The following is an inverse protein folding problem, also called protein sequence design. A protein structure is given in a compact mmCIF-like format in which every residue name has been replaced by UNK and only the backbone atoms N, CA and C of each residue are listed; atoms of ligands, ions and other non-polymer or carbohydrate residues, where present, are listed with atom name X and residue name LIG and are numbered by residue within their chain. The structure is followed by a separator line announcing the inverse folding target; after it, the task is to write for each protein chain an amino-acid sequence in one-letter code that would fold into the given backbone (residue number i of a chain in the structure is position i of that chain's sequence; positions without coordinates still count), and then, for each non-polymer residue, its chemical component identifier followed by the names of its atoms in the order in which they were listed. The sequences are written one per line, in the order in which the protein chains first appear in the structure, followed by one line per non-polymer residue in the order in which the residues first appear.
data_IF_432107473076
#
_entry.id   IF_432107473076
#
_cell.length_a   1.000
_cell.length_b   1.000
_cell.length_c   1.000
_cell.angle_alpha   90.00
_cell.angle_beta   90.00
_cell.angle_gamma   90.00
#
_symmetry.space_group_name_H-M   'P 1'
#
loop_
_entity.id
_entity.type
_entity.pdbx_description
1 polymer ?
#
# COMPACT_ATOMS: atom_id res chain seq x y z
N UNK A 1 -42.81 -25.07 14.93
CA UNK A 1 -41.30 -25.03 13.98
C UNK A 1 -41.56 -25.33 12.47
N UNK A 2 -42.01 -26.28 12.52
CA UNK A 2 -42.51 -27.55 11.23
C UNK A 2 -43.40 -26.72 10.25
N UNK A 3 -44.74 -26.18 11.03
CA UNK A 3 -45.88 -25.34 10.48
C UNK A 3 -45.04 -24.29 9.97
N UNK A 4 -43.78 -23.42 10.75
CA UNK A 4 -43.54 -21.76 10.14
C UNK A 4 -42.85 -22.08 9.16
N UNK A 5 -42.07 -23.50 8.84
CA UNK A 5 -40.97 -23.62 7.74
C UNK A 5 -42.16 -23.95 6.41
N UNK A 6 -43.28 -24.65 6.30
CA UNK A 6 -44.14 -24.68 5.22
C UNK A 6 -44.58 -23.87 5.10
N UNK A 7 -45.20 -23.14 5.82
CA UNK A 7 -45.72 -21.37 5.77
C UNK A 7 -44.66 -20.28 5.28
N UNK A 8 -43.52 -20.71 5.42
CA UNK A 8 -42.29 -19.90 4.60
C UNK A 8 -41.81 -20.21 3.29
N UNK A 9 -41.83 -21.44 2.94
CA UNK A 9 -41.85 -22.35 1.86
C UNK A 9 -42.84 -21.67 0.47
N UNK A 10 -44.03 -22.31 0.99
CA UNK A 10 -45.25 -21.43 0.33
C UNK A 10 -45.40 -20.17 0.03
N UNK A 11 -45.07 -19.09 1.24
CA UNK A 11 -44.86 -17.99 0.64
C UNK A 11 -43.72 -17.70 -0.53
N UNK A 12 -42.49 -17.95 -0.15
CA UNK A 12 -41.60 -17.83 -1.15
C UNK A 12 -41.81 -18.15 -2.14
N UNK A 13 -42.61 -19.41 -2.71
CA UNK A 13 -43.09 -19.73 -3.85
C UNK A 13 -43.74 -18.89 -4.66
N UNK A 14 -44.88 -18.28 -3.74
CA UNK A 14 -45.79 -17.89 -4.39
C UNK A 14 -45.35 -16.49 -4.49
N UNK A 15 -44.48 -15.66 -4.41
CA UNK A 15 -44.08 -14.10 -4.55
C UNK A 15 -42.81 -14.14 -4.73
N UNK A 16 -42.26 -15.40 -5.39
CA UNK A 16 -40.33 -15.32 -5.44
C UNK A 16 -39.38 -14.02 -6.28
N UNK A 17 -40.03 -13.41 -7.01
CA UNK A 17 -39.57 -12.39 -7.86
C UNK A 17 -39.61 -11.36 -6.90
N UNK A 18 -40.36 -10.97 -6.05
CA UNK A 18 -40.60 -10.22 -5.29
C UNK A 18 -39.89 -10.08 -4.25
N UNK A 19 -39.37 -10.99 -3.67
CA UNK A 19 -38.52 -11.91 -2.31
C UNK A 19 -37.00 -11.32 -3.20
N UNK A 20 -36.55 -12.20 -4.21
CA UNK A 20 -35.54 -11.92 -5.11
C UNK A 20 -35.24 -10.11 -5.66
N UNK A 21 -36.11 -9.63 -5.50
CA UNK A 21 -35.99 -8.05 -5.62
C UNK A 21 -35.33 -7.37 -4.47
N UNK A 22 -36.32 -7.95 -3.22
CA UNK A 22 -35.76 -7.23 -2.06
C UNK A 22 -34.12 -7.69 -1.53
N UNK A 23 -34.16 -9.09 -1.73
CA UNK A 23 -32.86 -9.64 -1.53
C UNK A 23 -31.95 -8.71 -2.16
N UNK A 24 -31.98 -8.67 -3.76
CA UNK A 24 -31.12 -7.61 -4.22
C UNK A 24 -30.58 -5.99 -4.22
N UNK A 25 -31.88 -5.64 -3.93
CA UNK A 25 -31.77 -4.53 -2.57
C UNK A 25 -30.98 -4.42 -1.79
N UNK A 26 -31.45 -5.27 -0.78
CA UNK A 26 -30.73 -4.98 0.66
C UNK A 26 -28.87 -5.46 -0.34
N UNK A 27 -29.05 -6.29 -0.57
CA UNK A 27 -27.35 -6.30 -1.55
C UNK A 27 -26.94 -5.13 -1.75
N UNK A 28 -27.12 -4.33 -2.24
CA UNK A 28 -26.55 -3.24 -3.36
C UNK A 28 -26.94 -2.29 -1.77
N UNK A 29 -27.75 -1.98 -0.85
CA UNK A 29 -27.68 -1.10 0.23
C UNK A 29 -26.19 -2.07 0.89
N UNK A 30 -25.90 -3.34 1.17
CA UNK A 30 -25.09 -3.75 1.78
C UNK A 30 -23.76 -3.51 1.56
N UNK A 31 -23.86 -3.36 0.33
CA UNK A 31 -21.97 -2.90 -0.59
C UNK A 31 -22.15 -1.60 -0.71
N UNK A 32 -23.09 -0.63 -0.60
CA UNK A 32 -23.00 0.82 -0.66
C UNK A 32 -22.48 1.10 1.00
N UNK A 33 -23.37 0.79 1.97
CA UNK A 33 -22.53 0.91 3.34
C UNK A 33 -21.28 0.46 3.97
N UNK A 34 -21.06 -1.14 3.33
CA UNK A 34 -20.06 -1.90 3.71
C UNK A 34 -18.48 -0.86 3.36
N UNK A 35 -18.26 -0.50 1.92
CA UNK A 35 -17.38 0.45 0.85
C UNK A 35 -17.72 1.51 1.75
N UNK A 36 -18.88 2.45 2.49
CA UNK A 36 -18.79 3.77 3.37
C UNK A 36 -17.95 3.24 4.46
N UNK A 37 -18.25 2.24 5.27
CA UNK A 37 -17.53 2.18 6.60
C UNK A 37 -16.16 1.75 6.13
N UNK A 38 -15.71 1.18 5.04
CA UNK A 38 -14.14 0.96 4.77
C UNK A 38 -13.60 1.68 4.24
N UNK A 39 -14.22 2.76 3.82
CA UNK A 39 -14.03 4.01 3.50
C UNK A 39 -13.64 5.02 4.49
N UNK A 40 -14.58 5.28 5.39
CA UNK A 40 -14.27 6.03 7.03
C UNK A 40 -13.05 5.28 7.56
N UNK A 41 -13.12 4.20 7.96
CA UNK A 41 -11.88 3.28 8.35
C UNK A 41 -10.28 3.44 8.04
N UNK A 42 -10.67 3.78 6.69
CA UNK A 42 -9.24 3.84 5.84
C UNK A 42 -9.31 5.53 6.03
N UNK A 43 -10.24 6.39 5.78
CA UNK A 43 -10.00 7.75 6.24
C UNK A 43 -9.07 7.77 7.89
N UNK A 44 -9.84 7.11 8.69
CA UNK A 44 -9.11 6.93 10.43
C UNK A 44 -7.78 6.51 10.28
N UNK A 45 -7.22 5.27 9.10
CA UNK A 45 -6.14 5.12 9.03
C UNK A 45 -4.98 5.68 8.67
N UNK A 46 -5.59 7.06 7.24
CA UNK A 46 -4.61 8.37 6.71
C UNK A 46 -4.14 9.01 8.35
N UNK A 47 -4.85 8.83 9.55
CA UNK A 47 -4.35 9.24 10.86
C UNK A 47 -2.98 8.21 11.23
N UNK A 48 -2.65 7.27 10.70
CA UNK A 48 -1.82 6.35 11.70
C UNK A 48 -0.91 5.61 10.09
N UNK A 49 -1.35 6.31 9.42
CA UNK A 49 -0.24 6.62 7.86
C UNK A 49 1.56 7.03 8.30
N UNK A 50 1.41 7.51 9.34
CA UNK A 50 3.10 8.10 9.45
C UNK A 50 3.20 7.25 10.76
N UNK A 51 4.75 6.32 10.55
CA UNK A 51 5.25 5.68 11.35
C UNK A 51 6.03 6.34 11.90
N UNK A 52 5.83 6.73 13.00
CA UNK A 52 6.71 7.65 14.44
C UNK A 52 7.70 6.61 14.74
N UNK A 53 8.67 7.27 14.42
CA UNK A 53 10.34 6.71 15.51
C UNK A 53 11.18 7.81 15.67
N UNK A 54 11.77 7.39 17.04
CA UNK A 54 12.81 8.34 17.30
C UNK A 54 12.76 9.42 17.13
N UNK A 55 11.20 10.39 17.09
CA UNK A 55 10.94 11.51 17.18
C UNK A 55 10.60 12.39 16.02
N UNK A 56 10.34 11.34 14.95
CA UNK A 56 10.35 11.64 13.56
C UNK A 56 9.40 11.18 12.74
N UNK A 57 8.71 11.51 11.26
CA UNK A 57 7.50 10.69 10.85
C UNK A 57 8.17 10.36 9.58
N UNK A 58 8.25 9.16 9.07
CA UNK A 58 8.41 9.01 7.53
C UNK A 58 7.53 8.42 6.84
N UNK A 59 7.74 8.94 5.78
CA UNK A 59 6.86 8.83 4.88
C UNK A 59 7.42 8.47 2.95
N UNK A 60 7.55 7.10 2.97
CA UNK A 60 8.11 6.84 1.50
C UNK A 60 7.12 7.27 0.25
N UNK A 61 7.79 7.76 -0.61
CA UNK A 61 7.19 8.00 -2.09
C UNK A 61 7.33 7.05 -2.63
N UNK A 62 6.38 6.83 -3.39
CA UNK A 62 6.15 5.29 -4.38
C UNK A 62 5.20 6.29 -6.03
N UNK A 63 5.86 5.73 -6.89
CA UNK A 63 5.31 6.04 -8.49
C UNK A 63 3.93 5.76 -8.10
N UNK A 64 2.89 6.79 -8.42
CA UNK A 64 2.05 6.39 -8.99
C UNK A 64 1.57 4.98 -10.24
N UNK A 65 1.25 4.61 -10.56
CA UNK A 65 0.84 3.43 -11.28
C UNK A 65 0.03 3.31 -12.42
N UNK A 66 -0.54 4.86 -12.83
CA UNK A 66 -1.48 5.33 -13.63
C UNK A 66 -0.82 5.25 -15.27
N UNK A 67 -0.58 4.06 -15.54
CA UNK A 67 -0.52 3.96 -16.56
C UNK A 67 -0.54 2.21 -16.83
N UNK A 68 -1.69 1.70 -17.13
CA UNK A 68 -1.98 0.24 -17.68
C UNK A 68 -0.94 -0.56 -18.91
N UNK A 69 -0.38 0.56 -19.74
CA UNK A 69 0.49 -0.15 -20.42
C UNK A 69 2.05 0.60 -19.38
N UNK A 70 3.11 -0.90 -19.08
CA UNK A 70 4.08 -0.83 -18.78
C UNK A 70 4.99 -0.01 -20.35
N UNK A 71 4.71 1.83 -19.93
CA UNK A 71 5.56 2.30 -20.64
C UNK A 71 6.52 2.14 -20.03
N UNK A 72 7.82 1.02 -20.72
CA UNK A 72 9.09 0.43 -19.81
C UNK A 72 9.37 1.90 -19.91
N UNK A 73 9.91 2.18 -18.48
CA UNK A 73 10.65 3.44 -17.64
C UNK A 73 11.62 4.20 -18.48
N UNK A 74 12.39 2.70 -19.33
CA UNK A 74 13.58 2.92 -20.52
C UNK A 74 13.11 3.93 -21.57
N UNK A 75 12.03 3.57 -22.13
CA UNK A 75 11.09 4.62 -23.23
C UNK A 75 10.95 5.28 -23.29
N UNK A 76 11.07 6.57 -21.25
CA UNK A 76 10.24 7.59 -21.83
C UNK A 76 12.28 8.41 -21.33
N UNK A 77 11.97 9.36 -22.69
CA UNK A 77 13.43 10.15 -22.35
C UNK A 77 12.72 11.22 -21.55
N UNK A 78 12.99 10.89 -20.10
CA UNK A 78 12.77 12.22 -19.02
C UNK A 78 13.89 13.32 -19.51
N UNK A 79 13.73 14.37 -19.41
CA UNK A 79 15.18 15.20 -19.23
C UNK A 79 15.83 15.37 -18.07
N UNK A 80 17.09 14.58 -17.87
CA UNK A 80 18.02 14.66 -16.98
C UNK A 80 17.59 16.06 -15.94
N UNK A 81 17.76 16.85 -16.86
CA UNK A 81 17.76 18.46 -15.98
C UNK A 81 16.74 18.49 -15.04
N UNK A 82 15.13 17.84 -15.52
CA UNK A 82 14.29 18.13 -14.83
C UNK A 82 14.28 17.36 -13.81
N UNK A 83 15.34 16.53 -13.72
CA UNK A 83 14.81 15.30 -12.10
C UNK A 83 15.80 15.52 -11.22
N UNK A 84 17.42 16.49 -11.57
CA UNK A 84 17.94 17.24 -10.94
C UNK A 84 17.44 18.12 -10.35
N UNK A 85 16.40 18.95 -11.34
CA UNK A 85 15.86 19.88 -10.51
C UNK A 85 15.22 19.24 -9.51
N UNK A 86 14.43 18.35 -9.67
CA UNK A 86 13.44 18.22 -8.79
C UNK A 86 14.14 17.33 -7.94
N UNK A 87 14.99 16.38 -7.47
CA UNK A 87 15.96 16.15 -6.38
C UNK A 87 16.30 17.60 -5.63
N UNK A 88 16.97 18.60 -6.35
CA UNK A 88 17.59 19.43 -5.71
C UNK A 88 16.04 20.29 -5.32
N UNK A 89 14.43 20.49 -5.71
CA UNK A 89 13.79 21.45 -4.74
C UNK A 89 13.64 20.46 -3.84
N UNK A 90 13.87 18.79 -3.22
CA UNK A 90 13.33 18.25 -2.04
C UNK A 90 14.29 18.02 -1.49
N UNK A 91 16.12 18.13 -2.00
CA UNK A 91 16.74 17.98 -1.01
C UNK A 91 17.02 19.60 -0.21
N UNK A 92 16.60 20.67 -0.96
CA UNK A 92 16.52 22.29 -0.25
C UNK A 92 15.27 22.63 0.29
N UNK A 93 14.37 21.29 0.44
CA UNK A 93 13.20 21.96 1.10
C UNK A 93 13.31 22.08 2.93
N UNK A 94 13.04 23.23 3.62
CA UNK A 94 13.28 22.90 4.91
C UNK A 94 12.13 22.70 6.33
N UNK A 95 11.31 21.82 5.21
CA UNK A 95 10.09 21.47 5.98
C UNK A 95 10.31 20.10 6.23
N UNK A 96 11.38 19.02 5.69
CA UNK A 96 11.45 17.91 6.00
C UNK A 96 12.78 17.38 5.36
N UNK A 97 13.21 16.21 5.73
CA UNK A 97 14.70 15.79 5.52
C UNK A 97 13.81 15.01 4.34
N UNK A 98 14.63 14.87 3.10
CA UNK A 98 14.86 14.15 1.66
C UNK A 98 15.81 12.72 2.15
N UNK A 99 15.40 11.58 1.89
CA UNK A 99 16.46 10.56 2.08
C UNK A 99 16.28 9.39 1.13
N UNK A 100 17.49 9.66 0.12
CA UNK A 100 17.63 8.81 -1.11
C UNK A 100 17.88 7.37 -0.55
N UNK A 101 17.39 6.54 -0.20
CA UNK A 101 17.84 5.80 0.23
C UNK A 101 17.16 3.81 0.09
N UNK A 102 18.53 3.15 -0.74
CA UNK A 102 18.35 1.85 -1.07
C UNK A 102 19.00 0.98 -0.05
N UNK A 103 18.45 0.41 0.50
CA UNK A 103 19.62 -0.57 1.40
C UNK A 103 19.39 -2.14 0.56
N UNK A 104 18.67 -2.49 0.21
CA UNK A 104 18.17 -3.72 -0.24
C UNK A 104 18.24 -3.57 -2.34
N UNK A 105 20.10 -3.82 -2.51
CA UNK A 105 20.03 -3.38 -3.94
C UNK A 105 21.47 -4.15 -3.91
N UNK A 106 21.57 -4.29 -5.33
CA UNK A 106 22.87 -5.61 -5.58
C UNK A 106 23.49 -4.64 -6.31
N UNK A 107 24.85 -5.10 -6.74
CA UNK A 107 25.82 -5.37 -7.20
C UNK A 107 26.85 -6.10 -7.90
N UNK A 108 27.27 -5.84 -9.35
CA UNK A 108 27.92 -6.96 -9.46
C UNK A 108 29.41 -6.45 -9.25
N UNK A 109 30.42 -7.67 -8.73
CA UNK A 109 31.65 -7.65 -8.76
C UNK A 109 31.77 -8.96 -9.33
N UNK A 110 33.27 -9.10 -10.01
CA UNK A 110 34.32 -9.67 -10.73
C UNK A 110 34.55 -10.71 -9.83
N UNK A 111 34.38 -12.13 -10.32
CA UNK A 111 34.60 -12.87 -9.15
C UNK A 111 36.22 -13.16 -9.12
N UNK A 112 37.28 -12.56 -10.03
CA UNK A 112 38.36 -12.85 -10.08
C UNK A 112 39.06 -11.55 -9.06
N UNK A 113 38.13 -10.55 -9.29
CA UNK A 113 38.67 -9.90 -8.07
C UNK A 113 38.17 -9.83 -6.56
N UNK A 114 36.70 -10.06 -6.69
CA UNK A 114 36.35 -10.86 -4.75
C UNK A 114 37.23 -11.89 -4.40
N UNK A 115 37.98 -12.67 -5.20
CA UNK A 115 38.73 -13.87 -4.92
C UNK A 115 40.07 -13.17 -4.34
N UNK A 116 40.55 -12.25 -5.51
CA UNK A 116 42.06 -11.83 -4.98
C UNK A 116 41.93 -11.25 -3.31
N UNK A 117 40.52 -10.44 -2.75
CA UNK A 117 40.73 -9.90 -1.73
C UNK A 117 40.13 -11.18 -0.91
N UNK A 118 39.45 -11.93 -1.10
CA UNK A 118 38.47 -12.85 -0.02
C UNK A 118 39.62 -14.10 0.42
N UNK A 119 40.39 -14.42 -1.05
CA UNK A 119 41.48 -15.49 -1.14
C UNK A 119 40.86 -16.97 -1.06
N UNK A 120 40.97 -17.54 0.16
CA UNK A 120 40.26 -18.77 0.33
C UNK A 120 39.19 -18.87 1.54
N UNK A 121 38.82 -17.90 1.48
CA UNK A 121 37.56 -17.52 2.75
C UNK A 121 36.30 -17.48 2.13
N UNK A 122 35.30 -17.53 2.36
CA UNK A 122 33.99 -17.62 1.44
C UNK A 122 33.36 -16.41 2.18
N UNK A 123 33.14 -15.41 0.77
CA UNK A 123 32.13 -14.48 0.57
C UNK A 123 30.70 -14.07 0.75
N UNK A 124 30.03 -15.70 1.47
CA UNK A 124 28.71 -15.94 1.14
C UNK A 124 27.96 -14.87 1.81
N UNK A 125 28.17 -14.38 3.17
CA UNK A 125 28.13 -13.28 3.97
C UNK A 125 27.69 -12.14 3.46
N UNK A 126 28.36 -11.91 2.19
CA UNK A 126 28.79 -10.80 1.68
C UNK A 126 27.66 -10.22 0.39
N UNK A 127 27.05 -11.68 0.01
CA UNK A 127 26.01 -12.01 -1.09
C UNK A 127 24.72 -10.66 -0.86
N UNK A 128 24.45 -10.11 -2.55
CA UNK A 128 23.43 -9.92 -2.10
C UNK A 128 21.64 -10.93 -2.21
N UNK A 129 20.92 -10.56 -1.24
CA UNK A 129 19.42 -11.68 -0.69
C UNK A 129 20.45 -12.84 0.21
N UNK A 130 21.87 -12.33 1.04
CA UNK A 130 21.76 -13.43 1.84
C UNK A 130 21.09 -13.56 3.56
N UNK A 131 20.54 -14.37 3.10
CA UNK A 131 19.08 -14.89 4.23
C UNK A 131 19.69 -14.29 6.00
N UNK A 132 21.06 -14.56 6.30
CA UNK A 132 21.56 -14.37 7.45
C UNK A 132 22.67 -14.11 6.63
N UNK A 133 23.40 -12.74 6.92
CA UNK A 133 24.26 -12.18 6.85
C UNK A 133 25.52 -12.58 7.84
N UNK A 134 26.57 -13.02 8.08
CA UNK A 134 27.46 -12.95 9.05
C UNK A 134 27.16 -14.94 10.11
N UNK A 135 26.39 -15.70 9.45
CA UNK A 135 25.92 -16.76 9.91
C UNK A 135 26.28 -17.72 8.95
N UNK A 136 26.41 -18.07 7.63
CA UNK A 136 26.98 -19.12 6.54
C UNK A 136 27.85 -20.23 7.18
N UNK A 137 29.37 -19.36 7.43
CA UNK A 137 30.18 -20.37 8.37
C UNK A 137 29.57 -21.03 9.06
N UNK A 138 28.57 -21.02 9.21
CA UNK A 138 27.86 -22.00 10.40
C UNK A 138 26.70 -22.75 9.81
N UNK A 139 26.07 -22.73 8.63
CA UNK A 139 25.29 -23.53 8.09
C UNK A 139 25.51 -23.03 6.40
N UNK A 140 26.39 -23.97 5.62
CA UNK A 140 26.54 -24.53 4.61
C UNK A 140 25.58 -24.62 3.67
N UNK A 141 24.60 -25.16 3.98
CA UNK A 141 23.71 -25.59 3.12
C UNK A 141 22.73 -24.79 2.43
N UNK A 142 22.74 -23.42 2.96
CA UNK A 142 21.90 -22.19 2.51
C UNK A 142 22.34 -21.43 1.36
N UNK A 143 23.45 -21.86 1.09
CA UNK A 143 24.45 -20.62 -0.04
C UNK A 143 23.06 -20.39 -1.08
N UNK A 144 22.92 -18.50 -1.25
CA UNK A 144 22.55 -18.07 -2.05
C UNK A 144 23.03 -18.80 -3.70
N UNK A 145 22.45 -18.87 -4.89
CA UNK A 145 22.84 -19.03 -5.88
C UNK A 145 23.07 -17.77 -6.71
N UNK A 146 24.32 -17.25 -6.62
CA UNK A 146 24.27 -16.00 -7.30
C UNK A 146 25.35 -15.45 -8.59
N UNK A 147 25.68 -16.33 -8.99
CA UNK A 147 27.01 -16.29 -10.21
C UNK A 147 26.05 -16.11 -11.57
N UNK A 148 26.29 -15.15 -12.17
CA UNK A 148 26.02 -14.79 -13.12
C UNK A 148 27.05 -14.27 -14.13
N UNK A 149 27.37 -14.25 -15.40
CA UNK A 149 27.77 -13.67 -16.56
C UNK A 149 27.66 -12.17 -17.00
N UNK A 150 28.78 -11.35 -17.40
CA UNK A 150 28.68 -10.30 -17.78
C UNK A 150 29.60 -9.95 -18.62
N UNK A 151 29.48 -10.05 -20.06
CA UNK A 151 30.46 -9.45 -20.69
C UNK A 151 31.58 -10.77 -20.82
N UNK A 152 30.48 -12.47 -20.93
CA UNK A 152 31.65 -13.46 -20.81
C UNK A 152 32.23 -13.82 -19.34
N UNK A 153 32.38 -12.54 -19.02
CA UNK A 153 33.48 -12.64 -17.50
C UNK A 153 32.58 -13.27 -16.37
N UNK A 154 32.75 -14.35 -15.23
CA UNK A 154 31.60 -14.44 -14.29
C UNK A 154 31.95 -13.41 -13.45
N UNK A 155 31.07 -12.55 -12.87
CA UNK A 155 30.12 -12.04 -11.89
C UNK A 155 29.15 -12.61 -10.56
N UNK A 156 29.11 -11.76 -9.63
CA UNK A 156 28.71 -11.84 -8.33
C UNK A 156 27.87 -10.97 -8.05
N UNK A 157 26.68 -11.11 -7.52
CA UNK A 157 25.79 -10.21 -6.64
C UNK A 157 26.05 -9.75 -5.13
N UNK A 158 27.09 -8.26 -4.72
CA UNK A 158 27.21 -8.75 -4.06
C UNK A 158 25.96 -7.72 -2.84
N UNK A 159 26.20 -7.69 -1.55
CA UNK A 159 25.19 -6.64 -0.86
C UNK A 159 25.46 -5.08 -1.24
N UNK A 160 24.56 -4.08 -1.68
CA UNK A 160 24.91 -2.61 -1.91
C UNK A 160 23.91 -1.71 -0.87
N UNK A 161 24.18 -0.93 -0.31
CA UNK A 161 23.32 0.36 -0.32
C UNK A 161 23.56 1.59 -0.87
N UNK A 162 22.95 1.99 -1.23
CA UNK A 162 23.03 3.37 -1.88
C UNK A 162 22.44 4.53 -1.37
N UNK A 163 23.12 5.74 -0.92
CA UNK A 163 22.71 6.46 0.60
C UNK A 163 23.18 7.79 -0.05
N UNK A 164 22.43 8.66 0.36
CA UNK A 164 22.81 10.31 0.39
C UNK A 164 23.29 10.76 1.57
N UNK A 165 23.98 12.10 1.10
CA UNK A 165 24.37 12.82 2.51
C UNK A 165 23.18 12.67 3.37
N UNK A 166 21.97 13.55 3.58
CA UNK A 166 21.32 13.36 4.41
C UNK A 166 20.51 12.34 5.10
N UNK A 167 20.56 11.29 4.68
CA UNK A 167 20.08 9.71 5.71
C UNK A 167 21.83 9.68 5.80
N UNK A 168 22.99 9.53 5.24
CA UNK A 168 23.81 9.23 6.41
C UNK A 168 23.83 10.36 7.57
N UNK A 169 24.10 11.41 7.93
CA UNK A 169 23.76 12.17 8.85
C UNK A 169 22.12 12.45 9.60
N UNK A 170 21.23 11.63 8.97
CA UNK A 170 20.05 11.22 9.81
C UNK A 170 20.09 10.02 10.90
N UNK A 171 20.52 9.07 10.02
CA UNK A 171 20.91 7.62 10.66
C UNK A 171 22.19 7.62 11.43
N UNK A 172 23.00 9.18 11.34
CA UNK A 172 24.10 8.91 12.07
C UNK A 172 25.26 8.05 12.14
N UNK A 173 25.57 7.79 10.78
CA UNK A 173 26.50 6.94 10.12
C UNK A 173 28.42 7.02 10.21
N UNK A 174 28.99 6.82 10.85
CA UNK A 174 30.37 6.99 11.15
C UNK A 174 31.04 6.45 10.61
N UNK A 175 32.30 6.58 9.99
CA UNK A 175 33.66 5.31 9.80
C UNK A 175 34.51 5.02 11.39
N UNK A 176 34.95 4.04 11.26
CA UNK A 176 35.89 2.96 11.79
C UNK A 176 37.08 3.39 11.36
N UNK A 177 37.67 3.57 10.21
CA UNK A 177 38.52 4.08 9.59
C UNK A 177 38.24 4.72 8.32
N UNK A 178 39.38 5.85 7.62
CA UNK A 178 39.05 6.27 6.67
C UNK A 178 38.53 7.70 6.56
N UNK A 179 37.75 7.84 5.76
CA UNK A 179 36.95 9.06 5.74
C UNK A 179 35.57 8.50 5.15
N UNK A 180 34.55 9.37 5.62
CA UNK A 180 32.62 9.54 4.84
C UNK A 180 32.66 10.07 3.95
N UNK A 181 31.73 10.04 3.29
CA UNK A 181 31.65 11.06 1.84
C UNK A 181 31.34 12.16 2.22
N UNK A 182 32.29 12.88 0.89
CA UNK A 182 32.18 14.44 1.08
C UNK A 182 31.37 15.02 -0.02
N UNK A 183 31.16 15.81 -0.28
CA UNK A 183 30.06 16.68 -1.18
C UNK A 183 30.61 16.18 -3.00
N UNK A 184 32.12 16.10 -2.50
CA UNK A 184 32.11 15.36 -4.16
C UNK A 184 32.53 14.20 -4.71
N UNK A 185 31.83 13.06 -3.60
CA UNK A 185 31.88 11.48 -4.31
C UNK A 185 30.24 11.50 -4.35
N UNK A 186 29.58 12.37 -4.39
CA UNK A 186 27.82 12.88 -4.84
C UNK A 186 28.17 13.08 -6.45
N UNK A 187 29.05 13.57 -6.71
CA UNK A 187 29.32 13.69 -8.46
C UNK A 187 29.89 12.81 -8.82
N UNK A 188 29.50 12.24 -9.93
CA UNK A 188 30.00 10.94 -10.97
C UNK A 188 30.38 11.50 -12.44
N UNK A 189 31.47 11.67 -12.78
CA UNK A 189 32.17 11.89 -13.91
C UNK A 189 32.12 10.43 -15.19
N UNK A 190 31.32 10.49 -15.62
CA UNK A 190 31.03 9.30 -16.49
C UNK A 190 32.81 9.00 -17.05
N UNK A 191 32.97 10.00 -17.70
CA UNK A 191 34.79 9.37 -18.35
C UNK A 191 35.95 9.12 -17.84
N UNK A 192 36.15 9.41 -16.27
CA UNK A 192 37.01 8.84 -14.82
C UNK A 192 36.15 7.16 -14.88
N UNK A 193 35.05 7.18 -14.61
CA UNK A 193 34.41 5.68 -14.30
C UNK A 193 35.00 5.59 -12.78
N UNK A 194 35.39 6.91 -12.25
CA UNK A 194 35.39 6.00 -10.61
C UNK A 194 34.45 6.53 -9.48
N UNK A 195 34.42 5.65 -8.24
CA UNK A 195 33.62 6.51 -7.49
C UNK A 195 34.23 6.12 -6.29
N UNK A 196 33.97 6.95 -5.23
CA UNK A 196 34.57 6.50 -4.28
C UNK A 196 33.74 5.20 -3.17
N UNK A 197 33.45 4.20 -2.05
CA UNK A 197 32.70 3.40 -1.71
C UNK A 197 33.39 3.80 -0.10
N UNK A 198 31.85 3.58 0.76
CA UNK A 198 32.48 2.86 1.82
C UNK A 198 32.16 1.57 1.64
N UNK A 199 32.68 0.82 3.13
CA UNK A 199 32.45 -0.26 3.11
C UNK A 199 32.18 -0.98 4.59
N UNK A 200 31.16 -1.60 4.65
CA UNK A 200 30.22 -2.21 5.63
C UNK A 200 31.77 -3.08 6.57
N UNK A 201 31.88 -2.93 8.17
CA UNK A 201 32.94 -3.76 9.00
C UNK A 201 33.21 -4.37 8.97
N UNK A 202 32.30 -5.65 8.25
CA UNK A 202 33.01 -7.27 8.19
C UNK A 202 34.35 -7.28 6.46
N UNK A 203 34.14 -5.94 6.05
CA UNK A 203 35.04 -5.75 5.01
C UNK A 203 36.71 -5.30 5.77
N UNK A 204 36.58 -4.97 6.46
CA UNK A 204 37.77 -4.33 7.56
C UNK A 204 38.91 -5.88 7.35
N UNK A 205 38.57 -6.99 7.18
CA UNK A 205 39.44 -7.46 7.60
C UNK A 205 39.80 -8.20 5.57
N UNK A 206 39.63 -7.58 4.53
CA UNK A 206 40.01 -8.17 3.43
C UNK A 206 40.28 -7.49 2.63
N UNK A 207 40.06 -5.90 2.90
CA UNK A 207 40.51 -4.45 1.99
C UNK A 207 40.93 -4.13 3.10
N UNK A 208 42.02 -2.71 2.50
CA UNK A 208 42.51 -1.83 2.54
C UNK A 208 42.55 -0.03 1.89
N UNK A 209 42.05 0.89 2.79
CA UNK A 209 41.78 2.05 2.38
C UNK A 209 42.45 2.26 1.04
N UNK A 210 42.11 2.46 -0.36
CA UNK A 210 42.72 2.89 -1.00
C UNK A 210 42.83 1.15 -2.39
N UNK A 211 42.45 0.66 -2.08
CA UNK A 211 42.06 -0.36 -2.56
C UNK A 211 40.75 -0.48 -3.85
N UNK A 212 40.69 -0.98 -4.69
CA UNK A 212 40.13 -0.84 -5.89
C UNK A 212 39.41 -1.91 -6.50
N UNK A 213 38.30 -2.00 -6.60
CA UNK A 213 37.44 -3.05 -7.35
C UNK A 213 36.78 -2.69 -8.43
N UNK A 214 36.58 -3.19 -9.44
CA UNK A 214 35.66 -3.31 -10.20
C UNK A 214 34.18 -3.63 -10.08
N UNK A 215 33.09 -2.99 -10.42
CA UNK A 215 31.77 -3.06 -10.15
C UNK A 215 30.76 -2.76 -11.21
N UNK A 216 30.23 -3.41 -11.52
CA UNK A 216 28.97 -3.23 -12.96
C UNK A 216 27.71 -2.86 -12.76
N UNK A 217 26.99 -2.36 -12.50
CA UNK A 217 25.99 -1.52 -13.08
C UNK A 217 25.30 -2.58 -13.99
N UNK A 218 23.90 -2.63 -14.31
CA UNK A 218 23.46 -3.48 -16.03
C UNK A 218 23.55 -2.35 -17.09
N UNK A 219 24.61 -1.48 -16.92
CA UNK A 219 24.73 -0.25 -17.98
C UNK A 219 26.48 -0.02 -18.40
N UNK A 220 26.68 0.03 -17.17
CA UNK A 220 28.40 0.82 -17.11
C UNK A 220 29.35 0.26 -16.10
N UNK A 221 30.29 -0.31 -16.41
CA UNK A 221 31.35 -0.58 -15.21
C UNK A 221 32.00 0.44 -14.49
N UNK A 222 32.17 0.29 -13.39
CA UNK A 222 32.63 1.58 -12.90
C UNK A 222 33.92 1.13 -12.09
N UNK A 223 35.10 1.68 -11.52
CA UNK A 223 36.36 1.32 -10.59
C UNK A 223 35.88 2.14 -9.32
N UNK A 224 35.59 1.02 -8.23
CA UNK A 224 35.34 1.48 -6.73
C UNK A 224 36.53 1.51 -5.97
N UNK A 225 36.51 2.82 -5.50
CA UNK A 225 37.91 2.87 -4.85
C UNK A 225 37.79 3.13 -3.12
N UNK A 226 38.37 2.10 -2.14
CA UNK A 226 37.62 2.00 -0.54
C UNK A 226 38.07 3.36 -0.14
N UNK A 227 37.00 4.06 0.48
CA UNK A 227 37.51 5.56 1.11
C UNK A 227 37.60 5.34 2.44
N UNK A 228 36.52 4.34 2.66
CA UNK A 228 36.60 4.50 4.74
C UNK A 228 36.07 3.00 4.84
N UNK A 229 35.46 2.20 6.09
CA UNK A 229 34.91 1.68 6.42
C UNK A 229 33.83 1.84 7.89
N UNK A 230 32.70 1.31 7.55
CA UNK A 230 31.59 1.96 8.75
C UNK A 230 32.28 1.20 9.89
N UNK A 231 31.69 1.93 10.83
CA UNK A 231 31.94 1.30 12.56
C UNK A 231 30.67 -0.22 12.74
N UNK A 232 31.32 -1.12 13.62
CA UNK A 232 30.60 -1.94 13.57
C UNK A 232 29.18 -1.65 14.07
N UNK A 233 28.08 -2.44 13.70
CA UNK A 233 26.68 -2.55 13.77
C UNK A 233 26.33 -1.06 13.41
N UNK A 234 26.60 -1.02 12.20
CA UNK A 234 26.07 0.28 11.57
C UNK A 234 24.27 -0.32 10.95
N UNK A 235 23.78 0.56 11.16
CA UNK A 235 22.40 0.07 10.99
C UNK A 235 21.43 1.59 10.33
N UNK A 236 20.45 0.99 9.94
CA UNK A 236 19.71 2.19 9.18
C UNK A 236 17.83 1.76 9.75
N UNK A 237 17.21 2.68 10.23
CA UNK A 237 16.20 2.39 11.18
C UNK A 237 15.01 2.97 10.78
N UNK A 238 14.55 2.62 9.58
CA UNK A 238 13.19 3.19 8.77
C UNK A 238 12.06 2.10 8.59
N UNK A 239 11.03 2.73 8.25
CA UNK A 239 9.28 2.24 7.76
C UNK A 239 9.51 0.77 7.04
N UNK A 240 10.43 1.12 6.22
CA UNK A 240 11.13 -0.40 4.97
C UNK A 240 11.44 -1.01 6.22
N UNK A 241 12.06 -0.92 6.88
CA UNK A 241 13.12 -2.00 7.65
C UNK A 241 12.00 -3.16 9.07
N UNK A 242 11.12 -1.93 8.97
CA UNK A 242 10.31 -2.96 10.62
C UNK A 242 8.68 -3.47 9.77
N UNK A 243 8.24 -2.56 8.19
CA UNK A 243 7.05 -3.21 7.91
C UNK A 243 7.23 -4.47 6.86
N UNK A 244 8.45 -4.68 6.20
CA UNK A 244 9.07 -5.28 5.18
C UNK A 244 9.77 -6.49 5.89
N UNK A 245 10.40 -6.79 6.81
CA UNK A 245 11.68 -7.49 7.55
C UNK A 245 11.50 -8.08 8.57
N UNK A 246 10.48 -8.09 8.79
CA UNK A 246 9.91 -8.66 10.50
C UNK A 246 10.45 -7.97 12.28
N UNK A 247 10.47 -6.83 11.78
CA UNK A 247 11.16 -5.88 12.86
C UNK A 247 12.63 -5.72 13.36
N UNK A 248 13.36 -5.99 12.24
CA UNK A 248 14.83 -5.98 12.21
C UNK A 248 15.27 -4.62 11.51
N UNK A 249 16.22 -3.89 12.16
CA UNK A 249 16.97 -2.83 11.44
C UNK A 249 17.99 -3.25 10.17
N UNK A 250 18.36 -2.40 9.03
CA UNK A 250 19.30 -2.99 8.49
C UNK A 250 20.64 -3.26 8.66
N UNK A 251 21.22 -3.81 8.81
CA UNK A 251 22.30 -4.02 9.49
C UNK A 251 23.62 -3.56 8.62
N UNK A 252 24.45 -2.99 8.37
CA UNK A 252 25.19 -2.97 6.84
C UNK A 252 26.45 -3.48 6.80
N UNK A 253 27.15 -4.12 8.00
CA UNK A 253 28.24 -4.36 8.28
C UNK A 253 28.67 -5.05 7.18
N UNK A 254 28.06 -6.19 6.52
CA UNK A 254 28.42 -6.82 5.36
C UNK A 254 27.65 -6.03 3.72
N UNK A 255 27.44 -4.82 3.33
CA UNK A 255 27.37 -4.30 2.55
C UNK A 255 28.23 -3.22 1.83
N UNK A 256 28.45 -3.49 0.57
CA UNK A 256 29.20 -2.14 -0.41
C UNK A 256 28.15 -0.81 -0.18
N UNK A 257 28.80 0.29 0.78
CA UNK A 257 27.87 1.54 0.67
C UNK A 257 28.39 2.43 -0.27
N UNK A 258 27.22 3.18 -1.40
CA UNK A 258 27.64 3.78 -2.45
C UNK A 258 26.92 4.74 -2.39
N UNK A 259 27.40 6.05 -3.19
CA UNK A 259 26.59 7.64 -2.80
C UNK A 259 25.55 7.30 -3.74
N UNK A 260 24.83 7.98 -3.47
CA UNK A 260 23.50 8.29 -4.54
C UNK A 260 24.22 9.27 -4.82
N UNK A 261 24.42 9.36 -6.26
CA UNK A 261 24.91 11.04 -7.61
C UNK A 261 23.64 12.29 -7.61
N UNK A 262 24.24 13.14 -6.82
CA UNK A 262 23.64 14.81 -7.35
C UNK A 262 23.94 14.53 -8.15
N UNK A 263 24.59 14.47 -9.00
CA UNK A 263 25.16 15.13 -10.20
C UNK A 263 26.25 14.37 -11.11
N UNK A 264 25.87 14.10 -12.24
CA UNK A 264 26.16 13.24 -13.55
C UNK A 264 27.04 13.99 -14.75
N UNK A 265 27.59 13.68 -14.76
CA UNK A 265 28.38 15.09 -15.72
C UNK A 265 29.62 14.28 -16.80
N UNK A 266 29.63 14.44 -17.72
CA UNK A 266 30.52 13.82 -18.93
C UNK A 266 29.34 13.13 -19.75
N UNK A 267 27.73 13.38 -20.40
CA UNK A 267 27.12 12.77 -20.53
C UNK A 267 27.35 13.13 -22.47
N UNK A 268 27.91 12.25 -22.84
CA UNK A 268 27.81 12.18 -24.28
C UNK A 268 27.35 11.57 -25.18
N UNK A 269 27.00 10.30 -24.87
CA UNK A 269 26.23 9.58 -25.70
C UNK A 269 24.28 8.72 -25.11
N UNK A 270 24.32 7.93 -25.74
CA UNK A 270 22.52 7.68 -25.28
C UNK A 270 22.70 6.35 -24.42
N UNK A 271 23.94 5.57 -24.38
CA UNK A 271 24.10 4.83 -22.62
C UNK A 271 24.18 5.68 -21.68
N UNK A 272 25.34 6.51 -21.97
CA UNK A 272 25.50 7.39 -20.49
C UNK A 272 24.00 8.08 -20.11
N UNK A 273 23.01 8.64 -21.17
CA UNK A 273 21.99 8.91 -20.95
C UNK A 273 21.01 8.22 -20.25
N UNK A 274 21.19 6.99 -20.38
CA UNK A 274 19.91 6.13 -20.18
C UNK A 274 20.64 5.51 -18.28
N UNK A 275 22.03 5.50 -18.53
CA UNK A 275 22.48 5.33 -16.88
C UNK A 275 22.21 6.71 -15.87
N UNK A 276 22.26 7.87 -16.52
CA UNK A 276 22.36 8.67 -15.83
C UNK A 276 20.59 8.87 -15.40
N UNK A 277 20.02 8.65 -16.30
CA UNK A 277 17.92 8.19 -16.32
C UNK A 277 18.15 7.47 -15.19
N UNK A 278 18.78 6.61 -14.95
CA UNK A 278 18.46 5.55 -13.96
C UNK A 278 18.90 5.74 -12.59
N UNK A 279 19.79 6.30 -12.50
CA UNK A 279 20.14 6.74 -11.16
C UNK A 279 19.40 7.70 -10.68
N UNK A 280 19.12 8.75 -11.66
CA UNK A 280 18.04 9.76 -10.89
C UNK A 280 16.99 9.45 -10.69
N UNK A 281 16.22 8.83 -11.25
CA UNK A 281 15.29 8.13 -11.35
C UNK A 281 15.19 7.25 -9.87
N UNK A 282 15.81 6.54 -9.99
CA UNK A 282 16.22 5.66 -8.51
C UNK A 282 16.30 6.26 -7.23
N UNK A 283 16.55 7.85 -7.24
CA UNK A 283 16.98 8.32 -6.08
C UNK A 283 15.97 9.25 -6.06
N UNK A 284 14.75 9.89 -6.95
CA UNK A 284 13.57 10.56 -6.91
C UNK A 284 12.64 9.39 -6.21
N UNK A 285 12.95 7.99 -6.00
CA UNK A 285 11.97 7.24 -5.21
C UNK A 285 12.34 7.40 -3.27
N UNK A 286 12.61 8.64 -2.87
CA UNK A 286 12.91 9.01 -1.58
C UNK A 286 11.92 8.69 -0.32
N UNK A 287 12.78 8.87 0.87
CA UNK A 287 11.45 9.02 2.39
C UNK A 287 11.40 10.33 2.14
N UNK A 288 10.18 10.94 2.75
CA UNK A 288 10.35 12.25 3.73
C UNK A 288 10.20 11.59 5.14
N UNK A 289 11.16 12.63 5.88
CA UNK A 289 11.09 12.76 7.31
C UNK A 289 10.95 13.82 7.70
N UNK A 290 9.69 14.03 8.61
CA UNK A 290 9.20 15.36 9.47
C UNK A 290 9.53 14.94 10.65
N UNK A 291 9.77 16.07 11.61
CA UNK A 291 9.98 16.28 12.98
C UNK A 291 8.70 15.54 13.14
N UNK A 292 8.25 14.91 14.12
CA UNK A 292 6.72 14.39 14.84
C UNK A 292 6.36 15.53 15.53
N UNK A 293 6.92 16.79 15.39
CA UNK A 293 5.87 17.63 16.37
C UNK A 293 5.29 18.62 14.97
N UNK A 294 5.86 18.26 13.74
CA UNK A 294 4.99 18.65 12.61
C UNK A 294 3.66 18.59 12.26
N UNK A 295 2.53 19.47 12.34
CA UNK A 295 1.17 18.69 12.74
C UNK A 295 0.87 18.29 10.85
N UNK A 296 -0.18 17.37 10.93
CA UNK A 296 -0.22 16.57 9.32
C UNK A 296 -0.99 17.07 8.31
N UNK A 297 -1.72 18.98 8.82
CA UNK A 297 -2.25 19.59 7.72
C UNK A 297 -0.28 19.95 6.86
N UNK A 298 0.67 20.31 7.37
CA UNK A 298 1.69 20.96 6.86
C UNK A 298 2.15 19.72 6.06
N UNK A 299 2.25 18.55 6.69
CA UNK A 299 2.77 17.02 6.24
C UNK A 299 2.12 17.06 5.26
N UNK A 300 0.56 16.60 4.85
CA UNK A 300 -0.34 17.07 3.74
C UNK A 300 -0.26 18.14 2.73
N UNK A 301 -0.17 18.59 3.47
CA UNK A 301 0.06 20.29 2.22
C UNK A 301 2.03 20.25 1.48
N UNK A 302 2.63 19.81 2.19
CA UNK A 302 4.12 19.26 1.61
C UNK A 302 4.44 18.35 0.76
N UNK A 303 3.67 17.02 0.50
CA UNK A 303 3.12 15.88 -0.23
C UNK A 303 2.67 16.36 -1.53
N UNK A 304 1.48 17.16 -1.20
CA UNK A 304 0.54 17.63 -2.13
C UNK A 304 1.39 18.32 -3.13
N UNK A 305 2.20 19.80 -2.61
CA UNK A 305 3.31 20.71 -3.29
C UNK A 305 4.37 19.69 -3.96
N UNK A 306 5.23 18.80 -3.42
CA UNK A 306 5.97 18.33 -3.96
C UNK A 306 5.27 17.03 -5.02
N UNK A 307 3.79 16.82 -5.61
CA UNK A 307 3.24 15.90 -6.38
C UNK A 307 3.00 16.98 -7.36
N UNK A 308 2.38 18.20 -7.15
CA UNK A 308 2.43 19.24 -8.10
C UNK A 308 3.85 19.76 -8.99
N UNK A 309 4.60 19.92 -8.39
CA UNK A 309 5.76 20.19 -8.33
C UNK A 309 6.35 19.06 -9.45
N UNK A 310 6.43 17.80 -9.07
CA UNK A 310 6.70 16.64 -10.11
C UNK A 310 5.71 16.56 -11.28
N UNK A 311 4.73 17.03 -11.54
CA UNK A 311 3.83 17.12 -12.38
C UNK A 311 4.07 17.97 -13.29
N UNK A 312 4.59 19.80 -12.40
CA UNK A 312 5.22 20.76 -13.24
C UNK A 312 6.36 20.50 -14.31
N UNK A 313 7.36 19.37 -13.51
CA UNK A 313 8.10 18.86 -14.63
C UNK A 313 7.94 18.20 -15.37
N UNK A 314 6.87 17.72 -15.84
CA UNK A 314 6.68 16.78 -16.61
C UNK A 314 6.89 14.91 -16.23
N UNK A 315 7.45 14.44 -15.04
CA UNK A 315 8.28 13.50 -14.76
C UNK A 315 6.87 12.77 -14.36
N UNK A 316 7.00 11.91 -13.15
CA UNK A 316 5.88 10.92 -12.92
C UNK A 316 5.15 11.53 -11.49
N UNK A 317 4.19 11.28 -11.00
CA UNK A 317 3.52 11.76 -9.75
C UNK A 317 4.09 10.50 -8.68
N UNK A 318 3.85 11.23 -7.43
CA UNK A 318 4.27 10.37 -6.26
C UNK A 318 3.37 10.47 -5.35
N UNK A 319 3.35 9.49 -4.92
CA UNK A 319 1.88 8.58 -3.70
C UNK A 319 2.58 8.08 -2.02
N UNK A 320 2.45 8.65 -1.32
CA UNK A 320 2.67 7.49 -0.26
C UNK A 320 3.00 6.15 -0.06
N UNK A 321 3.55 5.13 -0.01
CA UNK A 321 3.69 3.88 -0.23
C UNK A 321 2.06 3.32 0.77
N UNK A 322 1.88 3.79 1.63
CA UNK A 322 0.73 3.56 2.34
C UNK A 322 -0.56 4.04 2.17
N UNK A 323 -0.50 5.03 0.79
CA UNK A 323 -2.00 5.33 0.58
C UNK A 323 -3.02 4.75 0.45
N UNK A 324 -4.40 5.17 1.17
CA UNK A 324 -5.25 4.21 0.36
C UNK A 324 -5.79 4.32 -0.71
N UNK A 325 -5.84 3.31 -1.82
CA UNK A 325 -5.64 3.38 -3.61
C UNK A 325 -7.30 3.77 -3.57
N UNK A 326 -8.18 4.00 -2.63
CA UNK A 326 -9.32 4.48 -3.16
C UNK A 326 -9.26 5.49 -3.45
N UNK A 327 -8.15 6.36 -3.04
CA UNK A 327 -7.99 7.90 -3.55
C UNK A 327 -7.25 7.74 -4.85
N UNK A 328 -6.51 6.93 -5.41
CA UNK A 328 -5.50 7.64 -6.12
C UNK A 328 -6.05 6.85 -7.58
N UNK A 329 -7.15 6.70 -7.95
CA UNK A 329 -8.46 6.26 -9.18
C UNK A 329 -9.03 8.52 -9.24
N UNK A 330 -9.06 8.77 -8.46
CA UNK A 330 -9.43 10.25 -8.26
C UNK A 330 -8.26 11.43 -7.74
N UNK A 331 -7.10 11.26 -7.87
CA UNK A 331 -6.47 11.95 -7.65
C UNK A 331 -5.96 12.73 -8.38
N UNK A 332 -6.09 12.45 -10.01
CA UNK A 332 -6.12 13.07 -11.15
C UNK A 332 -7.40 13.95 -11.66
N UNK A 333 -8.49 13.62 -10.92
CA UNK A 333 -9.73 14.22 -11.25
C UNK A 333 -9.68 15.59 -10.56
N UNK A 334 -10.62 16.18 -11.11
CA UNK A 334 -11.19 17.51 -10.18
C UNK A 334 -11.74 17.20 -8.95
N UNK A 335 -11.83 18.61 -7.92
CA UNK A 335 -12.45 18.26 -6.60
C UNK A 335 -13.98 18.50 -7.32
N UNK A 336 -14.27 19.13 -8.41
CA UNK A 336 -15.97 19.00 -8.49
C UNK A 336 -16.39 17.62 -9.13
N UNK A 337 -15.07 16.98 -9.26
CA UNK A 337 -15.90 15.42 -9.99
C UNK A 337 -16.12 14.51 -8.91
N UNK A 338 -14.86 14.65 -7.93
CA UNK A 338 -15.48 13.70 -6.24
C UNK A 338 -16.36 14.29 -5.77
N UNK A 339 -16.43 15.89 -5.50
CA UNK A 339 -17.86 15.89 -4.99
C UNK A 339 -19.43 15.79 -5.90
N UNK A 340 -19.18 15.61 -7.44
CA UNK A 340 -20.57 15.17 -8.32
C UNK A 340 -20.62 13.43 -7.92
N UNK A 341 -19.36 12.37 -7.66
CA UNK A 341 -19.60 11.24 -7.74
C UNK A 341 -20.02 11.11 -5.77
N UNK A 342 -19.59 11.76 -5.26
CA UNK A 342 -19.65 11.66 -3.90
C UNK A 342 -21.46 12.05 -3.45
N UNK A 343 -21.62 12.54 -4.23
CA UNK A 343 -23.36 13.25 -4.16
C UNK A 343 -23.98 12.13 -5.02
N UNK A 344 -23.73 11.48 -6.00
CA UNK A 344 -24.13 10.97 -6.50
C UNK A 344 -24.51 9.21 -5.55
N UNK A 345 -23.46 8.60 -5.11
CA UNK A 345 -23.36 8.05 -4.28
C UNK A 345 -24.92 8.08 -3.07
N UNK A 346 -24.56 9.34 -2.70
CA UNK A 346 -25.56 9.43 -1.74
C UNK A 346 -26.96 9.52 -2.08
N UNK A 347 -27.29 10.13 -3.37
CA UNK A 347 -28.94 9.78 -4.44
C UNK A 347 -29.26 8.41 -4.58
N UNK A 348 -28.13 7.44 -4.18
CA UNK A 348 -28.21 5.98 -4.74
C UNK A 348 -28.02 5.46 -3.25
N UNK A 349 -27.69 6.15 -2.35
CA UNK A 349 -27.72 5.18 -1.16
C UNK A 349 -29.50 5.90 -0.38
N UNK A 350 -29.83 6.87 -1.22
CA UNK A 350 -31.66 7.12 -0.32
C UNK A 350 -32.26 6.46 -1.28
N UNK A 351 -31.81 6.42 -2.55
CA UNK A 351 -32.83 6.25 -3.22
C UNK A 351 -33.18 4.39 -3.35
N UNK A 352 -31.90 3.93 -2.66
CA UNK A 352 -32.03 2.24 -2.26
C UNK A 352 -32.77 2.21 -0.97
N UNK A 353 -32.69 3.06 0.12
CA UNK A 353 -33.99 3.55 1.32
C UNK A 353 -35.18 3.43 0.80
N UNK A 354 -35.16 4.50 0.13
CA UNK A 354 -36.59 4.74 -0.50
C UNK A 354 -37.07 3.57 -0.39
N UNK A 355 -36.34 3.17 -1.80
CA UNK A 355 -36.90 1.65 -2.44
C UNK A 355 -37.27 0.67 -2.12
N UNK A 356 -36.53 -0.17 -0.77
CA UNK A 356 -36.79 -0.75 0.17
C UNK A 356 -38.01 -0.62 1.12
N UNK A 357 -38.37 1.35 1.91
CA UNK A 357 -39.37 1.23 2.41
C UNK A 357 -40.55 0.70 1.39
N UNK A 358 -40.53 1.35 0.04
CA UNK A 358 -41.76 1.23 -0.66
C UNK A 358 -42.27 -0.17 -1.25
N UNK A 359 -41.39 -1.14 -1.26
CA UNK A 359 -41.39 -2.38 -1.45
C UNK A 359 -41.78 -3.07 -0.23
N UNK A 360 -41.06 -2.96 0.76
CA UNK A 360 -41.97 -3.61 2.18
C UNK A 360 -43.28 -3.34 2.74
N UNK A 361 -43.68 -2.12 2.39
CA UNK A 361 -44.71 -1.15 2.42
C UNK A 361 -45.47 -2.21 1.55
N UNK A 362 -45.25 -2.36 0.49
CA UNK A 362 -46.23 -2.74 -0.38
C UNK A 362 -46.47 -4.38 -0.62
N UNK A 363 -45.47 -4.66 -0.28
CA UNK A 363 -45.59 -6.44 -0.14
C UNK A 363 -46.30 -6.50 1.55
N UNK A 364 -46.34 -5.48 2.71
CA UNK A 364 -47.11 -5.53 3.91
C UNK A 364 -48.82 -5.26 3.23
N UNK A 365 -48.68 -4.61 2.35
CA UNK A 365 -50.45 -4.62 2.61
C UNK A 365 -50.98 -5.47 1.41
N UNK A 366 -49.91 -6.10 0.28
CA UNK A 366 -50.39 -7.03 -0.38
C UNK A 366 -51.04 -8.17 0.77
N UNK A 367 -49.83 -8.26 1.76
CA UNK A 367 -50.47 -10.01 2.41
C UNK A 367 -51.47 -9.51 3.25
N UNK A 368 -51.75 -8.52 4.06
CA UNK A 368 -53.15 -8.30 5.03
C UNK A 368 -54.24 -9.29 4.95
N UNK A 369 -54.53 -9.17 3.35
CA UNK A 369 -55.54 -10.01 3.35
C UNK A 369 -55.47 -11.43 3.85
N UNK A 370 -54.30 -11.92 3.18
CA UNK A 370 -53.87 -13.61 3.71
C UNK A 370 -53.61 -13.67 5.34
N UNK A 371 -53.15 -12.72 6.03
CA UNK A 371 -52.58 -12.37 7.25
C UNK A 371 -54.25 -12.70 8.01
N UNK A 372 -55.48 -11.74 7.50
CA UNK A 372 -56.45 -11.80 8.14
C UNK A 372 -57.28 -13.10 8.12
N UNK A 373 -56.99 -13.68 6.75
CA UNK A 373 -57.64 -15.47 6.92
C UNK A 373 -56.82 -16.12 7.92
N UNK A 374 -55.94 -16.18 7.77
CA UNK A 374 -54.85 -17.23 9.02
C UNK A 374 -55.33 -16.68 10.42
N UNK A 375 -55.78 -15.74 11.02
CA UNK A 375 -56.36 -15.33 12.04
C UNK A 375 -57.52 -16.27 12.04
N UNK A 376 -58.29 -15.59 11.24
CA UNK A 376 -60.28 -16.14 11.15
C UNK A 376 -59.91 -17.63 11.49
N UNK A 377 -58.98 -18.63 10.77
CA UNK A 377 -59.01 -19.58 10.74
C UNK A 377 -58.39 -20.18 11.88
N UNK A 378 -58.17 -19.00 13.16
CA UNK A 378 -57.84 -19.11 14.27
C UNK A 378 -56.53 -19.36 14.92
N UNK A 379 -55.98 -18.84 13.64
CA UNK A 379 -53.92 -18.47 14.22
C UNK A 379 -53.76 -18.10 15.08
N UNK A 380 -53.22 -17.76 15.71
CA UNK A 380 -52.97 -16.71 16.69
C UNK A 380 -51.90 -16.01 16.52
N UNK A 381 -52.31 -14.55 16.60
CA UNK A 381 -51.43 -13.39 16.04
C UNK A 381 -50.26 -13.37 16.52
N UNK A 382 -49.55 -13.98 17.35
CA UNK A 382 -48.23 -14.27 17.55
C UNK A 382 -47.49 -15.20 16.51
N UNK A 383 -48.32 -15.91 16.08
CA UNK A 383 -47.28 -17.00 15.55
C UNK A 383 -47.49 -16.91 14.19
N UNK A 384 -48.70 -15.82 13.79
CA UNK A 384 -48.21 -15.00 12.28
C UNK A 384 -47.56 -13.78 12.56
N UNK A 385 -47.25 -13.13 12.95
CA UNK A 385 -45.97 -11.92 13.61
C UNK A 385 -44.64 -12.62 13.61
N UNK A 386 -44.30 -13.52 14.23
CA UNK A 386 -43.39 -14.72 14.23
C UNK A 386 -42.96 -14.73 12.85
N UNK A 387 -43.77 -15.57 12.31
CA UNK A 387 -43.38 -16.11 10.89
C UNK A 387 -42.92 -15.27 10.12
N UNK A 388 -43.60 -13.92 10.24
CA UNK A 388 -42.76 -12.55 9.39
C UNK A 388 -41.56 -12.56 9.65
N UNK A 389 -41.11 -11.91 11.12
CA UNK A 389 -40.21 -11.31 11.59
C UNK A 389 -39.28 -12.34 10.99
N UNK A 390 -39.43 -14.03 10.81
CA UNK A 390 -38.35 -14.86 10.37
C UNK A 390 -38.30 -14.38 8.96
N UNK A 391 -38.97 -14.01 8.18
CA UNK A 391 -39.02 -14.06 6.88
C UNK A 391 -38.10 -12.52 6.55
N UNK A 392 -38.63 -11.60 7.48
CA UNK A 392 -37.87 -10.42 7.39
C UNK A 392 -36.30 -10.31 7.71
N UNK A 393 -35.83 -11.36 8.94
CA UNK A 393 -34.98 -11.45 9.32
C UNK A 393 -33.79 -12.74 7.94
N UNK A 394 -34.40 -13.34 7.10
CA UNK A 394 -34.11 -14.34 6.39
C UNK A 394 -33.63 -13.87 5.33
N UNK A 395 -34.60 -12.57 4.87
CA UNK A 395 -34.21 -11.91 3.54
C UNK A 395 -32.83 -11.19 3.93
N UNK A 396 -32.68 -10.21 5.17
CA UNK A 396 -31.86 -9.43 5.40
C UNK A 396 -30.33 -10.62 5.59
N UNK A 397 -30.11 -11.19 6.25
CA UNK A 397 -29.21 -12.12 6.68
C UNK A 397 -28.92 -13.04 5.06
N UNK A 398 -29.85 -13.46 4.58
CA UNK A 398 -28.80 -13.92 2.86
C UNK A 398 -28.87 -13.03 2.14
N UNK A 399 -29.16 -11.51 2.31
CA UNK A 399 -28.66 -10.29 1.05
C UNK A 399 -26.81 -9.82 1.97
N UNK A 400 -26.38 -9.82 3.38
CA UNK A 400 -25.60 -9.95 4.04
C UNK A 400 -24.34 -10.97 3.60
N UNK A 401 -24.92 -12.47 3.62
CA UNK A 401 -24.27 -13.26 3.66
C UNK A 401 -23.76 -13.11 1.83
N UNK A 402 -24.27 -12.94 0.95
CA UNK A 402 -24.05 -12.71 -0.75
C UNK A 402 -23.63 -11.89 -1.11
N UNK A 403 -23.67 -10.60 -0.14
CA UNK A 403 -22.71 -8.94 -0.44
C UNK A 403 -20.95 -9.77 -0.08
N UNK A 404 -20.88 -10.19 1.57
CA UNK A 404 -19.64 -11.11 1.70
C UNK A 404 -19.49 -12.19 0.57
N UNK A 405 -20.32 -12.79 0.00
CA UNK A 405 -19.93 -13.21 -0.82
C UNK A 405 -19.16 -12.71 -2.53
N UNK A 406 -19.61 -11.61 -2.84
CA UNK A 406 -19.42 -11.07 -3.59
C UNK A 406 -18.18 -10.16 -3.85
N UNK A 407 -18.32 -9.66 -2.54
CA UNK A 407 -16.74 -8.94 -1.77
C UNK A 407 -15.98 -9.98 -1.20
N UNK A 408 -15.34 -11.01 -1.47
CA UNK A 408 -14.71 -11.81 -0.73
C UNK A 408 -13.58 -10.99 0.13
N UNK A 409 -13.42 -10.08 -0.16
CA UNK A 409 -11.82 -9.30 0.78
C UNK A 409 -12.32 -9.22 2.26
N UNK A 410 -14.26 -8.86 2.28
CA UNK A 410 -14.66 -8.54 3.61
C UNK A 410 -14.09 -9.45 4.98
N UNK A 411 -14.43 -10.44 4.40
CA UNK A 411 -13.98 -11.55 5.40
C UNK A 411 -12.56 -11.62 6.09
N UNK A 412 -11.53 -10.96 5.09
CA UNK A 412 -10.67 -10.88 5.75
C UNK A 412 -10.25 -9.38 6.63
N UNK A 413 -10.84 -9.14 6.71
CA UNK A 413 -11.02 -7.21 7.22
C UNK A 413 -11.18 -7.43 8.95
N UNK A 414 -10.95 -6.18 9.34
CA UNK A 414 -10.98 -6.72 10.95
C UNK A 414 -12.11 -6.63 11.20
N UNK A 415 -12.34 -7.38 12.42
CA UNK A 415 -13.15 -7.91 13.56
C UNK A 415 -13.82 -7.12 13.48
N UNK A 416 -14.12 -5.18 13.84
CA UNK A 416 -14.55 -4.31 14.18
C UNK A 416 -15.51 -4.44 12.70
N UNK A 417 -14.80 -4.50 11.38
CA UNK A 417 -15.90 -3.93 10.44
C UNK A 417 -17.24 -5.38 10.33
N UNK A 418 -16.85 -6.27 10.49
CA UNK A 418 -17.85 -7.20 10.52
C UNK A 418 -18.97 -7.19 11.79
N UNK A 419 -18.05 -6.62 13.08
CA UNK A 419 -19.03 -6.39 14.12
C UNK A 419 -20.37 -5.61 13.81
N UNK A 420 -19.87 -4.01 12.87
CA UNK A 420 -20.60 -2.92 12.55
C UNK A 420 -21.41 -3.27 11.58
N UNK A 421 -20.86 -4.55 10.39
CA UNK A 421 -22.20 -4.98 9.85
C UNK A 421 -23.17 -5.84 10.22
N UNK A 422 -22.69 -6.75 10.96
CA UNK A 422 -23.58 -7.38 12.25
C UNK A 422 -24.70 -5.83 12.51
N UNK A 423 -24.34 -5.55 13.55
CA UNK A 423 -25.23 -4.23 14.05
C UNK A 423 -26.19 -3.76 12.73
N UNK A 424 -25.63 -3.26 11.81
CA UNK A 424 -26.41 -2.71 10.67
C UNK A 424 -28.09 -3.73 10.23
N UNK A 425 -27.14 -5.15 10.11
CA UNK A 425 -28.32 -5.74 9.49
C UNK A 425 -29.39 -6.01 10.88
N UNK A 426 -28.80 -6.43 12.04
CA UNK A 426 -29.65 -6.34 13.34
C UNK A 426 -30.48 -4.73 13.32
N UNK A 427 -30.25 -3.79 13.43
CA UNK A 427 -30.83 -2.66 13.80
C UNK A 427 -31.96 -2.54 12.52
N UNK A 428 -31.66 -3.01 11.18
CA UNK A 428 -32.73 -2.99 9.68
C UNK A 428 -33.48 -3.97 10.16
N UNK A 429 -33.38 -5.51 10.48
CA UNK A 429 -34.47 -6.13 10.97
C UNK A 429 -35.25 -5.71 12.09
N UNK A 430 -34.45 -5.57 13.22
CA UNK A 430 -35.39 -4.21 14.18
C UNK A 430 -36.56 -3.30 13.68
N UNK A 431 -36.18 -2.75 12.64
CA UNK A 431 -36.57 -1.51 12.20
C UNK A 431 -38.00 -1.88 11.59
N UNK A 432 -37.81 -2.86 10.58
CA UNK A 432 -38.15 -3.18 9.18
C UNK A 432 -39.28 -4.52 10.24
N UNK A 433 -39.34 -4.94 11.33
CA UNK A 433 -40.14 -5.65 12.28
C UNK A 433 -41.03 -4.53 13.00
N UNK A 434 -40.67 -3.61 13.33
CA UNK A 434 -41.76 -2.68 14.04
C UNK A 434 -41.91 -1.75 12.98
N UNK A 435 -42.09 -1.43 11.95
CA UNK A 435 -43.17 -0.94 10.81
C UNK A 435 -44.00 -2.10 10.41
N UNK A 436 -43.48 -3.21 10.34
CA UNK A 436 -44.39 -4.26 9.59
C UNK A 436 -45.58 -4.47 11.19
N UNK A 437 -45.14 -4.51 12.00
CA UNK A 437 -46.50 -4.24 13.55
C UNK A 437 -47.09 -3.27 13.64
N UNK A 438 -46.73 -2.28 13.27
CA UNK A 438 -46.98 -1.01 13.78
C UNK A 438 -48.55 -0.74 12.07
N UNK A 439 -47.69 -1.51 10.90
CA UNK A 439 -48.25 -1.71 10.36
C UNK A 439 -49.94 -2.40 10.19
N UNK A 440 -49.95 -3.12 11.54
CA UNK A 440 -51.01 -4.39 11.17
C UNK A 440 -52.00 -3.91 12.71
N UNK A 441 -51.43 -3.75 13.38
CA UNK A 441 -51.84 -3.08 14.79
C UNK A 441 -52.28 -1.75 14.47
N UNK A 442 -52.73 -0.94 13.66
CA UNK A 442 -53.15 0.66 13.65
C UNK A 442 -54.78 0.00 12.54
N UNK A 443 -55.16 -1.57 12.41
CA UNK A 443 -56.29 -1.42 11.34
C UNK A 443 -57.19 -2.73 11.92
N UNK A 444 -58.18 -2.40 11.81
CA UNK A 444 -59.43 -3.39 12.69
C UNK A 444 -59.09 -4.53 11.72
N UNK A 445 -60.11 -5.82 11.89
CA UNK A 445 -59.56 -6.80 11.38
C UNK A 445 -60.50 -6.91 9.88
N UNK A 446 -61.78 -6.04 9.96
CA UNK A 446 -62.83 -5.61 9.16
C UNK A 446 -62.21 -4.72 7.66
N UNK A 447 -61.06 -3.98 8.33
CA UNK A 447 -60.19 -2.80 7.48
C UNK A 447 -58.98 -4.34 6.66
N UNK A 448 -58.36 -5.13 7.19
CA UNK A 448 -57.86 -5.81 6.97
C UNK A 448 -58.17 -6.81 5.75
N UNK A 449 -59.49 -7.41 5.53
CA UNK A 449 -60.26 -7.58 5.08
C UNK A 449 -60.88 -7.42 3.01
N UNK A 450 -61.15 -6.23 3.62
CA UNK A 450 -61.48 -5.25 2.56
C UNK A 450 -59.54 -5.22 1.53
N UNK A 451 -60.01 -5.72 0.43
CA UNK A 451 -58.85 -5.26 -1.00
C UNK A 451 -59.66 -3.86 -1.62
N UNK A 452 -58.73 -2.73 -1.10
CA UNK A 452 -58.87 -2.10 -2.31
C UNK A 452 -57.19 -1.87 -3.13
#
# INVERSE_FOLDING_TARGET
MKQALYDIIYYIRRDISKYLLLILQYILFFTLIGNTVLYIDGLEKNDQMYCKKNGYVYIKLVQNSFNSSFIDIWDIPMSIEKMQLTLEKLNNDKRFIFSSLLHDQEIKAFVNEVNRYFGEDSYDDFLAHSYYPGYYKEYPSNKPSNEQYWNNEQTINMSMCKIDSDSIQHYGLSVSEGEIFSDNDYVFDIGSGEVSILLGAAYQEYFDIGDTIHLATPIKIMTATVKGFLKPNSRIENDTTYENMGEAPVILDYSIIMPCFKNIIGIENNEDKKFASLEYNNNLYGTLIFDSKVSKSIIKDSIKEINDYYLEQGIFTMTPLNGNNGFLYLQGEESVSIELLALLLFCLFIYNILAIHYSLNYFIKKQRHAIAIQILNGKKQKHVILSWCFIIAFIIMTSLILAYLYDGTWILQKISFNIIMLLISALLILLNIFFFIKGISKKTMHEMLWRH
#
